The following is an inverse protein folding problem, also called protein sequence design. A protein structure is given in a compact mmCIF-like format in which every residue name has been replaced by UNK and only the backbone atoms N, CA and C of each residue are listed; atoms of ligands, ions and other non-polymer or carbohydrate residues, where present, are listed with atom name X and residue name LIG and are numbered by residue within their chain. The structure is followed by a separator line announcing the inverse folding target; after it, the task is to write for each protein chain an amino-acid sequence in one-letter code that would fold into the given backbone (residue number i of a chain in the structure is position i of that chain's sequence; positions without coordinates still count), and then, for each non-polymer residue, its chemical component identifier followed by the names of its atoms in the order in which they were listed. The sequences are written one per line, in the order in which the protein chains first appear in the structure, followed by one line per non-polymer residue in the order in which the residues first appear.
data_IF_755949282266
#
_entry.id   IF_755949282266
#
_cell.length_a   1.000
_cell.length_b   1.000
_cell.length_c   1.000
_cell.angle_alpha   90.00
_cell.angle_beta   90.00
_cell.angle_gamma   90.00
#
_symmetry.space_group_name_H-M   'P 1'
#
loop_
_entity.id
_entity.type
_entity.pdbx_description
1 polymer ?
#
# COMPACT_ATOMS: atom_id res chain seq x y z
N UNK A 1 -2.63 6.78 19.04
CA UNK A 1 -3.03 6.00 17.97
C UNK A 1 -2.71 5.78 17.19
N UNK A 2 -2.25 4.81 16.39
CA UNK A 2 -1.96 4.17 15.19
C UNK A 2 -2.50 5.12 13.92
N UNK A 3 -1.78 5.96 13.22
CA UNK A 3 -2.67 6.85 11.80
C UNK A 3 -3.30 6.24 11.01
N UNK A 4 -3.48 4.88 10.75
CA UNK A 4 -3.79 4.14 9.90
C UNK A 4 -5.08 3.71 10.34
N UNK A 5 -4.81 3.50 11.84
CA UNK A 5 -6.58 2.98 12.70
C UNK A 5 -7.38 4.75 12.85
N UNK A 6 -6.79 5.53 12.88
CA UNK A 6 -7.11 6.97 12.85
C UNK A 6 -8.05 7.36 11.66
N UNK A 7 -6.98 6.88 10.75
CA UNK A 7 -7.70 7.38 9.37
C UNK A 7 -8.71 6.74 8.73
N UNK A 8 -8.72 5.50 8.86
CA UNK A 8 -10.15 4.73 8.65
C UNK A 8 -11.32 4.55 9.73
N UNK A 9 -10.90 5.08 10.56
CA UNK A 9 -12.12 5.73 11.93
C UNK A 9 -12.62 7.11 11.59
N UNK A 10 -11.74 7.79 10.50
CA UNK A 10 -12.58 9.15 10.53
C UNK A 10 -12.97 8.66 9.01
N UNK A 11 -12.51 8.16 8.03
CA UNK A 11 -13.06 8.12 6.64
C UNK A 11 -14.62 7.39 6.94
N UNK A 12 -14.91 6.43 7.71
CA UNK A 12 -16.10 5.52 8.05
C UNK A 12 -16.87 6.48 8.71
N UNK A 13 -16.83 7.11 9.54
CA UNK A 13 -17.38 8.57 10.28
C UNK A 13 -18.13 9.39 9.08
N UNK A 14 -17.09 9.36 8.03
CA UNK A 14 -17.64 10.60 7.04
C UNK A 14 -18.25 10.11 6.39
N UNK A 15 -18.16 8.66 5.80
CA UNK A 15 -19.19 7.89 4.88
C UNK A 15 -18.31 7.69 3.81
N UNK A 16 -17.13 8.43 3.55
CA UNK A 16 -15.87 8.49 2.91
C UNK A 16 -15.39 6.71 2.21
N UNK A 17 -14.37 6.92 1.20
CA UNK A 17 -13.95 6.05 0.94
C UNK A 17 -11.91 6.35 0.85
N UNK A 18 -11.62 5.34 0.82
CA UNK A 18 -9.95 5.70 1.07
C UNK A 18 -9.39 5.37 0.12
N UNK A 19 -8.47 6.05 -0.64
CA UNK A 19 -7.43 6.40 -1.68
C UNK A 19 -6.09 6.06 -1.16
N UNK A 20 -5.64 4.75 -1.18
CA UNK A 20 -4.17 4.17 -0.74
C UNK A 20 -2.86 4.26 -2.67
N UNK A 21 -2.47 5.06 -2.53
CA UNK A 21 -1.20 5.39 -3.56
C UNK A 21 -0.04 4.58 -3.20
N UNK A 22 0.62 3.32 -4.24
CA UNK A 22 1.55 2.85 -4.05
C UNK A 22 2.74 3.99 -5.05
N UNK A 23 4.25 3.98 -4.57
CA UNK A 23 5.15 3.97 -5.32
C UNK A 23 6.37 3.73 -4.76
N UNK A 24 7.36 3.16 -5.56
CA UNK A 24 8.56 2.38 -5.52
C UNK A 24 9.26 3.88 -4.69
N UNK A 25 10.04 3.64 -3.70
CA UNK A 25 11.06 4.25 -3.08
C UNK A 25 12.26 4.63 -3.85
N UNK A 26 12.71 5.84 -4.06
CA UNK A 26 13.86 6.24 -4.91
C UNK A 26 13.80 6.21 -6.63
N UNK A 27 12.32 6.21 -6.38
CA UNK A 27 11.79 5.86 -8.07
C UNK A 27 11.75 8.00 -8.72
N UNK A 28 12.33 8.23 -9.35
CA UNK A 28 13.68 7.96 -9.94
C UNK A 28 14.71 8.26 -8.74
N UNK A 29 14.97 8.36 -7.63
CA UNK A 29 15.61 9.45 -6.68
C UNK A 29 14.60 9.59 -5.15
N UNK A 30 15.31 9.54 -4.12
CA UNK A 30 14.75 9.66 -2.58
C UNK A 30 13.87 10.88 -2.24
N UNK A 31 14.48 12.16 -3.04
CA UNK A 31 13.98 13.46 -3.30
C UNK A 31 12.57 13.73 -4.02
N UNK A 32 12.54 13.00 -5.05
CA UNK A 32 11.33 12.80 -5.95
C UNK A 32 10.23 11.83 -4.76
N UNK A 33 10.75 10.63 -4.29
CA UNK A 33 9.80 10.29 -3.55
C UNK A 33 9.01 11.01 -2.33
N UNK A 34 9.79 11.75 -1.69
CA UNK A 34 9.56 12.62 -0.59
C UNK A 34 8.35 13.84 -1.23
N UNK A 35 9.15 14.43 -2.00
CA UNK A 35 8.29 15.39 -3.60
C UNK A 35 6.81 14.52 -3.59
N UNK A 36 6.71 13.43 -3.87
CA UNK A 36 5.40 12.77 -4.57
C UNK A 36 4.91 12.68 -2.95
N UNK A 37 5.59 12.21 -1.73
CA UNK A 37 4.76 11.59 -0.59
C UNK A 37 3.70 13.24 -0.35
N UNK A 38 4.23 13.91 0.11
CA UNK A 38 3.78 15.87 0.11
C UNK A 38 2.38 16.10 -0.62
N UNK A 39 3.15 16.09 -2.37
CA UNK A 39 2.24 16.26 -3.14
C UNK A 39 1.05 15.63 -3.15
N UNK A 40 1.29 14.34 -3.26
CA UNK A 40 0.23 13.02 -2.68
C UNK A 40 -1.26 13.68 -1.88
N UNK A 41 -0.54 13.44 -0.47
CA UNK A 41 -0.93 13.98 0.86
C UNK A 41 -2.33 15.34 0.40
N UNK A 42 -1.69 16.46 -0.51
CA UNK A 42 -2.58 17.47 -0.48
C UNK A 42 -3.67 17.12 -1.87
N UNK A 43 -3.34 15.80 -3.07
CA UNK A 43 -3.89 15.69 -3.71
C UNK A 43 -5.04 14.72 -3.15
N UNK A 44 -5.05 14.21 -1.96
CA UNK A 44 -5.94 13.61 -1.40
C UNK A 44 -5.67 12.26 -1.16
N UNK A 45 -4.62 11.52 -1.17
CA UNK A 45 -4.42 10.05 -0.77
C UNK A 45 -4.63 10.49 0.83
N UNK A 46 -5.09 8.79 1.50
CA UNK A 46 -5.80 8.96 2.51
C UNK A 46 -4.20 7.90 3.50
N UNK A 47 -3.26 7.07 2.54
CA UNK A 47 -2.36 6.20 2.97
C UNK A 47 -1.03 6.35 1.81
N UNK A 48 -0.12 6.48 2.33
CA UNK A 48 1.18 6.11 0.70
C UNK A 48 1.55 4.48 1.68
N UNK A 49 1.29 4.20 0.64
CA UNK A 49 2.36 2.77 0.31
C UNK A 49 3.57 2.84 -0.02
N UNK A 50 4.46 2.93 0.54
CA UNK A 50 5.91 3.04 -0.01
C UNK A 50 6.83 2.03 -0.29
N UNK A 51 6.85 1.34 -1.37
CA UNK A 51 7.93 0.35 -2.03
C UNK A 51 9.30 0.18 -1.88
N UNK A 52 9.45 -0.47 -0.81
CA UNK A 52 11.25 -0.55 -0.57
C UNK A 52 11.56 -1.79 -1.36
N UNK A 53 12.81 -0.98 -2.33
CA UNK A 53 13.17 -2.02 -4.00
C UNK A 53 14.17 -3.20 -3.09
N UNK A 54 13.65 -4.01 -4.37
CA UNK A 54 14.10 -5.19 -3.71
C UNK A 54 14.75 -6.16 -5.26
N UNK A 55 16.10 -6.52 -4.76
CA UNK A 55 16.60 -7.10 -6.23
C UNK A 55 15.60 -8.31 -7.01
N UNK A 56 14.83 -9.01 -6.16
CA UNK A 56 14.31 -10.26 -6.65
C UNK A 56 13.02 -9.91 -6.46
N UNK A 57 12.10 -8.87 -6.84
CA UNK A 57 10.72 -8.99 -6.32
C UNK A 57 10.09 -9.69 -7.42
N UNK A 58 9.69 -11.14 -6.77
CA UNK A 58 8.72 -12.37 -7.43
C UNK A 58 7.38 -11.73 -7.58
N UNK A 59 6.87 -11.47 -6.26
CA UNK A 59 5.35 -10.83 -6.11
C UNK A 59 5.00 -9.63 -6.96
N UNK A 60 5.63 -8.87 -7.74
CA UNK A 60 5.74 -7.67 -8.53
C UNK A 60 5.41 -8.20 -9.67
N UNK A 61 4.18 -6.75 -10.20
CA UNK A 61 4.12 -6.82 -11.97
C UNK A 61 5.31 -6.41 -12.57
N UNK A 62 5.59 -6.31 -13.93
CA UNK A 62 6.75 -5.50 -14.93
C UNK A 62 7.27 -3.90 -14.09
N UNK A 63 5.67 -2.91 -14.03
CA UNK A 63 5.76 -1.93 -14.03
C UNK A 63 6.61 -1.36 -12.16
N UNK A 64 6.14 -2.24 -11.64
CA UNK A 64 6.58 -2.00 -10.14
C UNK A 64 8.19 -2.82 -10.03
N UNK A 65 8.15 -4.07 -11.12
CA UNK A 65 9.79 -4.32 -10.95
C UNK A 65 10.86 -3.42 -11.73
N UNK A 66 10.16 -2.90 -12.74
CA UNK A 66 11.53 -1.79 -13.36
C UNK A 66 11.37 -0.57 -12.40
N UNK A 67 10.19 0.02 -11.30
CA UNK A 67 10.49 1.02 -10.29
C UNK A 67 11.51 0.03 -8.95
N UNK A 68 11.18 -0.71 -8.72
CA UNK A 68 12.31 -1.01 -7.80
C UNK A 68 13.99 -0.93 -8.30
N UNK A 69 13.97 -1.20 -9.43
CA UNK A 69 15.22 -1.73 -10.18
C UNK A 69 15.87 0.17 -10.10
N UNK A 70 15.30 0.69 -11.18
CA UNK A 70 15.67 2.85 -11.12
C UNK A 70 15.91 2.63 -9.54
N UNK A 71 15.05 2.41 -8.74
CA UNK A 71 15.40 2.59 -6.77
C UNK A 71 16.39 2.24 -6.23
N UNK A 72 16.44 1.11 -6.60
CA UNK A 72 18.14 0.49 -6.49
C UNK A 72 19.15 0.89 -7.00
N UNK A 73 19.22 1.11 -8.54
CA UNK A 73 20.12 1.79 -9.33
C UNK A 73 20.23 3.80 -8.40
N UNK A 74 19.46 4.02 -8.12
CA UNK A 74 19.49 5.44 -7.52
C UNK A 74 20.15 5.27 -5.98
N UNK A 75 21.15 4.33 -5.40
CA UNK A 75 21.16 3.40 -4.53
C UNK A 75 20.34 3.88 -2.87
N UNK A 76 19.22 3.17 -3.59
CA UNK A 76 18.32 3.13 -2.32
C UNK A 76 18.36 1.99 -1.21
N UNK A 77 18.61 1.95 -0.39
CA UNK A 77 18.43 0.40 0.45
C UNK A 77 17.30 1.11 2.01
N UNK A 78 17.25 0.27 2.68
CA UNK A 78 16.39 -0.13 3.85
C UNK A 78 16.54 1.25 4.58
N UNK A 79 17.77 1.39 5.14
CA UNK A 79 18.18 2.92 5.74
C UNK A 79 17.74 3.88 5.14
N UNK A 80 18.10 4.19 4.23
CA UNK A 80 17.52 5.32 3.29
C UNK A 80 16.19 5.58 3.15
N UNK A 81 15.36 4.37 3.29
CA UNK A 81 13.82 4.86 3.24
C UNK A 81 13.39 5.06 4.44
N UNK A 82 13.78 4.52 5.43
CA UNK A 82 13.52 4.84 6.94
C UNK A 82 14.25 6.72 7.11
N UNK A 83 15.29 6.82 6.38
CA UNK A 83 15.13 8.21 6.76
C UNK A 83 14.78 9.21 6.07
N UNK A 84 14.34 8.83 5.01
CA UNK A 84 12.92 9.74 3.60
C UNK A 84 11.92 9.49 4.53
N UNK A 85 11.16 8.43 5.02
CA UNK A 85 10.09 8.47 5.68
C UNK A 85 9.98 9.76 7.15
N UNK A 86 11.37 9.20 8.08
CA UNK A 86 11.39 10.51 8.63
C UNK A 86 11.26 12.21 8.50
N UNK A 87 12.08 11.99 7.31
CA UNK A 87 11.70 13.45 6.35
C UNK A 87 10.15 13.78 6.31
N UNK A 88 9.43 12.95 5.95
CA UNK A 88 8.23 12.87 5.09
C UNK A 88 7.96 13.54 6.48
N UNK A 89 7.68 12.60 7.87
CA UNK A 89 7.21 12.96 9.33
C UNK A 89 6.93 14.46 9.42
N UNK A 90 7.99 15.33 9.34
CA UNK A 90 8.59 16.78 9.44
C UNK A 90 7.15 17.44 9.00
N UNK A 91 7.13 17.14 8.16
CA UNK A 91 5.90 18.20 7.18
C UNK A 91 4.74 17.68 7.10
N UNK A 92 4.55 16.10 7.35
CA UNK A 92 3.17 15.52 7.31
C UNK A 92 2.81 14.06 8.07
N UNK A 93 1.88 13.72 8.25
CA UNK A 93 0.95 12.96 9.64
C UNK A 93 0.31 12.30 8.76
N UNK A 94 0.48 11.77 6.96
CA UNK A 94 -0.38 11.00 6.10
C UNK A 94 0.40 9.70 6.88
N UNK A 95 -0.74 8.54 6.72
CA UNK A 95 -0.62 7.30 7.22
C UNK A 95 0.58 6.69 6.14
N UNK A 96 1.99 6.22 6.77
CA UNK A 96 2.38 5.33 5.69
C UNK A 96 3.08 3.76 5.49
N UNK A 97 2.54 3.17 4.65
CA UNK A 97 2.79 1.57 4.74
C UNK A 97 4.19 1.45 3.88
N UNK A 98 4.93 0.45 4.58
CA UNK A 98 6.32 -0.14 4.07
C UNK A 98 5.39 -1.32 3.11
N UNK A 99 6.00 -1.49 1.49
CA UNK A 99 5.70 -2.50 0.95
C UNK A 99 7.13 -3.27 0.95
N UNK A 100 7.31 -4.10 1.23
CA UNK A 100 8.19 -4.95 1.12
C UNK A 100 8.37 -6.47 1.09
N UNK A 101 9.63 -7.14 0.52
CA UNK A 101 10.41 -8.75 1.07
C UNK A 101 10.57 -9.01 2.20
N UNK A 102 10.43 -9.75 2.80
CA UNK A 102 10.82 -10.34 4.20
C UNK A 102 12.07 -10.40 4.60
N UNK A 103 13.06 -10.64 3.00
CA UNK A 103 14.72 -11.04 3.13
C UNK A 103 15.32 -9.53 3.74
N UNK A 104 14.76 -8.38 3.20
CA UNK A 104 14.98 -7.04 3.62
C UNK A 104 15.23 -6.95 4.89
N UNK A 105 13.64 -7.31 5.45
CA UNK A 105 13.63 -6.96 7.23
C UNK A 105 14.94 -8.40 7.51
N UNK A 106 14.70 -9.17 7.09
CA UNK A 106 15.87 -10.36 7.93
C UNK A 106 17.36 -9.73 8.01
N UNK A 107 17.47 -9.50 6.68
CA UNK A 107 19.08 -8.97 6.48
C UNK A 107 19.12 -7.56 7.57
N UNK A 108 18.48 -6.58 7.84
CA UNK A 108 18.76 -5.70 8.35
C UNK A 108 18.22 -5.74 9.91
N UNK A 109 17.99 -7.56 10.10
CA UNK A 109 17.87 -7.79 11.65
C UNK A 109 16.51 -7.36 11.86
N UNK A 110 15.39 -8.36 12.49
CA UNK A 110 13.95 -8.15 12.02
C UNK A 110 13.24 -7.27 13.39
N UNK A 111 13.97 -7.17 14.63
CA UNK A 111 14.06 -6.59 16.09
C UNK A 111 14.21 -4.94 15.40
N UNK A 112 15.68 -4.81 15.09
CA UNK A 112 15.83 -3.83 14.80
C UNK A 112 15.24 -2.69 13.46
N UNK A 113 14.68 -3.60 12.89
CA UNK A 113 14.17 -2.76 11.19
C UNK A 113 12.52 -2.53 11.76
N UNK A 114 12.31 -3.49 13.15
CA UNK A 114 10.80 -2.79 13.22
C UNK A 114 10.93 -1.67 14.32
N UNK A 115 11.98 -1.71 15.25
CA UNK A 115 12.15 -0.43 15.67
C UNK A 115 12.54 0.55 15.38
N UNK A 116 13.32 0.74 14.21
CA UNK A 116 13.62 1.51 13.69
C UNK A 116 12.79 2.21 12.24
N UNK A 117 11.68 1.62 11.73
CA UNK A 117 10.93 1.82 11.42
C UNK A 117 9.29 2.39 11.81
N UNK A 118 9.22 1.89 13.57
CA UNK A 118 8.49 2.88 14.55
C UNK A 118 9.05 4.39 14.62
N UNK A 119 10.34 4.10 14.84
CA UNK A 119 11.34 5.32 15.02
C UNK A 119 11.24 6.47 14.19
N UNK A 120 11.67 5.96 12.71
CA UNK A 120 11.32 6.71 11.41
C UNK A 120 9.51 7.32 11.18
N UNK A 121 9.16 7.06 11.97
CA UNK A 121 7.27 7.29 11.67
C UNK A 121 6.42 6.28 10.92
N UNK A 122 6.42 5.19 10.54
CA UNK A 122 6.01 4.12 9.49
C UNK A 122 5.01 3.60 10.64
N UNK A 123 3.57 3.23 9.49
CA UNK A 123 2.58 3.13 10.40
C UNK A 123 2.38 1.76 10.40
N UNK A 124 2.83 1.40 9.43
CA UNK A 124 2.39 -0.06 9.39
C UNK A 124 3.48 -1.19 7.92
N UNK A 125 3.91 -2.26 7.95
CA UNK A 125 4.21 -3.16 7.25
C UNK A 125 2.96 -4.05 6.21
N UNK A 126 3.46 -4.56 5.24
CA UNK A 126 2.54 -4.95 4.12
C UNK A 126 4.08 -6.33 3.42
N UNK A 127 4.03 -7.45 4.13
CA UNK A 127 5.46 -8.16 3.73
C UNK A 127 4.81 -9.22 2.72
N UNK A 128 5.43 -9.46 1.73
CA UNK A 128 4.68 -9.88 0.47
C UNK A 128 4.65 -11.80 0.93
N UNK A 129 6.08 -11.30 1.53
CA UNK A 129 6.59 -13.28 0.98
C UNK A 129 6.46 -13.84 2.72
N UNK A 130 5.84 -13.40 4.21
CA UNK A 130 5.62 -13.87 4.79
C UNK A 130 4.36 -14.37 5.48
N UNK A 131 3.91 -15.65 4.92
CA UNK A 131 2.75 -16.24 5.63
C UNK A 131 2.28 -16.16 6.83
N UNK A 132 1.02 -15.71 7.18
CA UNK A 132 1.25 -15.80 8.69
C UNK A 132 1.28 -17.06 9.50
N UNK A 133 1.87 -18.40 9.37
CA UNK A 133 1.72 -19.21 10.14
C UNK A 133 3.51 -19.28 10.38
N UNK A 134 4.07 -18.34 10.10
CA UNK A 134 5.50 -18.06 10.00
C UNK A 134 6.18 -16.75 10.68
N UNK A 135 4.57 -16.27 11.06
CA UNK A 135 4.56 -14.83 11.43
C UNK A 135 4.63 -14.43 12.87
N UNK A 136 4.63 -15.60 14.26
CA UNK A 136 4.73 -15.30 15.41
C UNK A 136 5.79 -14.45 16.25
N UNK A 137 6.78 -14.65 15.90
CA UNK A 137 7.32 -13.69 16.43
C UNK A 137 7.50 -11.98 16.06
N UNK A 138 7.65 -12.14 14.58
CA UNK A 138 7.34 -10.88 13.84
C UNK A 138 6.39 -10.20 14.52
N UNK A 139 5.20 -10.79 14.66
CA UNK A 139 3.73 -10.28 14.71
C UNK A 139 3.83 -9.16 16.36
N UNK A 140 4.26 -10.46 17.06
CA UNK A 140 4.72 -9.67 19.14
C UNK A 140 5.42 -8.11 18.48
N UNK A 141 6.62 -8.29 17.30
CA UNK A 141 7.08 -7.38 17.58
C UNK A 141 6.59 -5.90 16.89
N UNK A 142 5.73 -6.12 15.94
CA UNK A 142 5.15 -5.35 15.64
C UNK A 142 3.65 -4.43 16.29
N UNK A 143 3.15 -5.75 17.20
CA UNK A 143 2.36 -5.40 18.09
C UNK A 143 2.85 -4.46 19.42
N UNK A 144 4.74 -4.69 19.88
CA UNK A 144 5.19 -3.75 21.15
C UNK A 144 5.58 -2.81 19.91
N UNK A 145 6.12 -2.13 19.21
CA UNK A 145 6.14 -1.13 18.24
C UNK A 145 5.14 -0.14 17.87
N UNK A 146 3.94 -1.03 18.16
CA UNK A 146 2.24 0.18 17.71
C UNK A 146 2.45 -0.22 16.22
N UNK A 147 2.80 -0.62 15.51
CA UNK A 147 2.80 -0.83 14.06
C UNK A 147 1.57 -1.63 13.41
N UNK A 148 1.13 -1.55 12.73
CA UNK A 148 -0.21 -2.27 11.47
C UNK A 148 1.03 -2.99 10.94
N UNK A 149 -0.22 -4.49 11.09
CA UNK A 149 0.71 -5.64 10.42
C UNK A 149 -0.49 -6.02 9.16
N UNK A 150 -0.08 -5.54 7.65
CA UNK A 150 -0.88 -5.62 6.79
C UNK A 150 -0.72 -6.86 6.08
N UNK A 151 -1.96 -7.91 5.82
CA UNK A 151 -2.09 -8.72 5.22
C UNK A 151 -2.98 -8.90 4.00
N UNK A 152 -2.08 -9.83 2.97
CA UNK A 152 -2.82 -10.04 1.56
C UNK A 152 -3.94 -10.94 1.76
N UNK A 153 -4.86 -10.96 1.11
CA UNK A 153 -6.29 -11.85 0.72
C UNK A 153 -6.58 -11.97 -0.72
N UNK A 154 -6.19 -13.05 -1.77
CA UNK A 154 -6.29 -13.58 -3.05
C UNK A 154 -7.72 -13.98 -3.42
N UNK A 155 -7.90 -14.04 -4.72
CA UNK A 155 -8.88 -14.70 -4.83
C UNK A 155 -9.16 -16.03 -5.14
N UNK A 156 -8.03 -16.93 -4.62
CA UNK A 156 -7.88 -17.77 -4.33
C UNK A 156 -7.70 -18.43 -2.90
N UNK A 157 -7.96 -17.00 -2.24
CA UNK A 157 -7.36 -18.07 -0.52
C UNK A 157 -8.76 -18.47 -0.29
N UNK A 158 -8.41 -19.42 0.26
CA UNK A 158 -9.77 -20.27 0.96
C UNK A 158 -10.25 -19.99 2.31
N UNK A 159 -11.39 -20.09 2.74
CA UNK A 159 -12.28 -19.61 3.62
C UNK A 159 -11.09 -19.74 4.78
N UNK A 160 -11.42 -20.55 5.56
CA UNK A 160 -10.40 -21.18 6.82
C UNK A 160 -9.14 -20.16 7.06
N UNK A 161 -8.50 -19.60 5.75
CA UNK A 161 -7.42 -18.95 5.77
C UNK A 161 -7.73 -17.75 5.44
N UNK A 162 -8.78 -16.86 5.04
CA UNK A 162 -9.25 -15.91 5.19
C UNK A 162 -9.38 -15.67 6.83
N UNK A 163 -10.07 -16.67 7.55
CA UNK A 163 -10.20 -16.51 8.93
C UNK A 163 -8.66 -16.50 9.46
N UNK A 164 -8.04 -17.15 9.70
CA UNK A 164 -6.80 -17.17 9.78
C UNK A 164 -6.04 -15.51 9.68
N UNK A 165 -5.97 -15.74 8.73
CA UNK A 165 -5.40 -14.00 7.83
C UNK A 165 -5.83 -12.53 8.78
N UNK A 166 -7.25 -12.54 8.78
CA UNK A 166 -8.18 -11.63 9.51
C UNK A 166 -7.95 -11.52 10.97
N UNK A 167 -7.94 -12.33 11.61
CA UNK A 167 -7.73 -12.61 13.03
C UNK A 167 -6.00 -12.23 13.34
N UNK A 168 -5.12 -12.25 12.66
CA UNK A 168 -3.60 -12.20 12.89
C UNK A 168 -2.94 -10.34 12.22
N UNK A 169 -4.27 -10.22 11.25
CA UNK A 169 -4.21 -8.72 10.68
C UNK A 169 -4.44 -7.79 11.52
N UNK A 170 -4.06 -6.01 11.10
CA UNK A 170 -4.47 -4.76 11.74
C UNK A 170 -4.24 -3.94 10.95
N UNK A 171 -4.81 -2.85 11.16
CA UNK A 171 -4.59 -1.62 9.90
C UNK A 171 -5.94 -2.12 9.48
N UNK A 172 -5.71 -2.62 7.97
CA UNK A 172 -6.47 -3.11 6.91
C UNK A 172 -6.29 -4.12 6.35
N UNK A 173 -7.35 -4.75 5.32
CA UNK A 173 -6.97 -6.44 4.97
C UNK A 173 -6.90 -5.70 3.38
N UNK A 174 -5.60 -5.92 3.09
CA UNK A 174 -5.32 -5.38 1.47
C UNK A 174 -6.05 -6.99 -0.11
N UNK A 175 -7.16 -6.84 -0.09
CA UNK A 175 -7.31 -7.86 -1.31
C UNK A 175 -7.12 -7.25 -2.54
N UNK A 176 -5.87 -8.40 -3.25
CA UNK A 176 -5.30 -7.98 -4.58
C UNK A 176 -6.22 -9.12 -5.25
N UNK A 177 -6.90 -8.22 -6.22
CA UNK A 177 -7.28 -9.19 -7.48
C UNK A 177 -6.29 -8.84 -8.69
N UNK A 178 -5.95 -9.81 -9.46
CA UNK A 178 -5.42 -9.83 -10.81
C UNK A 178 -6.04 -10.14 -12.13
N UNK A 179 -7.24 -10.12 -12.09
CA UNK A 179 -8.50 -10.74 -12.82
C UNK A 179 -8.54 -9.58 -14.08
N UNK A 180 -8.06 -10.25 -14.96
CA UNK A 180 -7.81 -9.26 -16.58
C UNK A 180 -8.85 -8.09 -16.76
N UNK A 181 -8.38 -7.09 -18.45
CA UNK A 181 -9.33 -6.35 -18.14
C UNK A 181 -10.77 -6.07 -18.86
N UNK A 182 -11.08 -7.40 -19.26
CA UNK A 182 -12.42 -7.24 -19.41
C UNK A 182 -14.07 -7.16 -18.88
N UNK A 183 -14.62 -6.33 -19.08
CA UNK A 183 -15.59 -5.97 -18.72
C UNK A 183 -15.73 -5.64 -16.99
N UNK A 184 -15.14 -4.57 -16.92
CA UNK A 184 -14.76 -4.24 -14.97
C UNK A 184 -16.14 -3.59 -14.33
N UNK A 185 -17.22 -3.23 -15.09
CA UNK A 185 -18.27 -3.68 -14.01
C UNK A 185 -18.80 -4.80 -13.72
N UNK A 186 -18.91 -5.46 -14.86
CA UNK A 186 -18.90 -7.48 -14.51
C UNK A 186 -18.17 -8.05 -13.46
N UNK A 187 -16.82 -7.58 -13.68
CA UNK A 187 -15.95 -7.95 -12.38
C UNK A 187 -15.81 -7.55 -11.01
N UNK A 188 -16.50 -6.29 -11.29
CA UNK A 188 -16.53 -5.45 -10.22
C UNK A 188 -17.44 -6.29 -9.29
N UNK A 189 -18.30 -6.67 -10.28
CA UNK A 189 -20.12 -7.08 -9.41
C UNK A 189 -19.56 -9.15 -9.10
N UNK A 190 -18.69 -9.78 -9.97
CA UNK A 190 -18.65 -11.26 -9.60
C UNK A 190 -17.67 -11.81 -9.03
N UNK A 191 -16.51 -10.77 -8.85
CA UNK A 191 -15.25 -11.25 -8.48
C UNK A 191 -15.16 -10.67 -6.95
N UNK A 192 -14.98 -9.51 -6.93
CA UNK A 192 -14.90 -8.21 -5.74
C UNK A 192 -15.69 -8.07 -4.81
N UNK A 193 -16.68 -7.70 -4.97
CA UNK A 193 -18.01 -7.90 -4.26
C UNK A 193 -18.25 -9.04 -3.60
N UNK A 194 -18.14 -10.61 -4.05
CA UNK A 194 -18.39 -11.68 -3.01
C UNK A 194 -17.00 -11.88 -2.43
N UNK A 195 -15.95 -11.68 -3.03
CA UNK A 195 -15.08 -11.58 -2.26
C UNK A 195 -14.81 -11.12 -0.14
N UNK A 196 -15.63 -9.62 -0.66
CA UNK A 196 -15.30 -8.31 0.33
C UNK A 196 -16.34 -8.84 1.02
N UNK A 197 -17.25 -9.64 0.73
CA UNK A 197 -18.35 -9.78 1.28
C UNK A 197 -18.00 -11.52 2.89
N UNK A 198 -16.80 -11.94 1.93
CA UNK A 198 -16.76 -13.45 2.52
C UNK A 198 -15.51 -13.00 3.50
N UNK A 199 -14.41 -11.55 3.14
CA UNK A 199 -13.79 -11.26 4.47
C UNK A 199 -14.82 -10.73 5.34
N UNK A 200 -15.67 -10.10 4.82
CA UNK A 200 -15.97 -9.27 6.12
C UNK A 200 -17.47 -10.32 7.38
N UNK A 201 -17.14 -11.39 6.96
CA UNK A 201 -17.91 -12.24 7.76
C UNK A 201 -16.84 -12.61 8.87
N UNK A 202 -15.81 -12.32 8.64
CA UNK A 202 -14.68 -13.05 9.76
C UNK A 202 -13.93 -11.52 10.05
N UNK A 203 -14.13 -9.94 9.83
CA UNK A 203 -13.67 -9.23 10.31
C UNK A 203 -14.23 -8.23 10.21
N UNK A 204 -14.46 -7.06 11.34
CA UNK A 204 -14.84 -5.46 11.03
C UNK A 204 -13.44 -4.68 10.51
N UNK A 205 -12.20 -4.52 10.30
CA UNK A 205 -11.32 -4.33 9.90
C UNK A 205 -12.04 -3.89 8.98
N UNK A 206 -10.78 -2.49 7.80
CA UNK A 206 -11.81 -2.05 6.79
C UNK A 206 -10.87 -3.01 5.62
N UNK A 207 -11.44 -2.80 4.02
CA UNK A 207 -10.66 -4.22 3.40
C UNK A 207 -10.57 -3.06 1.89
N UNK A 208 -8.82 -3.04 1.84
CA UNK A 208 -8.55 -2.00 0.52
C UNK A 208 -8.85 -2.80 -0.56
N UNK A 209 -9.00 -2.51 -1.67
CA UNK A 209 -8.74 -3.47 -2.50
C UNK A 209 -7.85 -2.57 -4.02
N UNK A 210 -6.65 -3.81 -4.56
CA UNK A 210 -5.80 -3.09 -5.56
C UNK A 210 -6.54 -3.98 -6.59
N UNK A 211 -6.76 -3.79 -7.80
CA UNK A 211 -7.36 -4.40 -8.98
C UNK A 211 -6.28 -3.87 -10.33
N UNK A 212 -5.29 -3.69 -10.23
CA UNK A 212 -5.12 -3.11 -11.69
C UNK A 212 -5.62 -1.29 -12.34
N UNK A 213 -6.00 -0.75 -11.05
CA UNK A 213 -6.46 0.21 -11.82
C UNK A 213 -6.16 1.37 -12.17
N UNK A 214 -6.31 1.58 -13.75
CA UNK A 214 -5.34 2.60 -14.34
C UNK A 214 -6.15 3.93 -14.59
N UNK A 215 -7.72 4.01 -13.80
CA UNK A 215 -8.32 5.66 -14.08
C UNK A 215 -9.60 5.80 -13.17
N UNK A 216 -9.89 7.04 -13.02
CA UNK A 216 -10.67 7.08 -11.97
C UNK A 216 -12.49 6.71 -12.29
N UNK A 217 -12.60 6.27 -13.09
CA UNK A 217 -13.98 5.71 -13.44
C UNK A 217 -13.84 4.12 -12.91
N UNK A 218 -12.41 3.38 -13.11
CA UNK A 218 -12.35 2.03 -12.32
C UNK A 218 -12.06 2.27 -10.58
N UNK A 219 -11.57 3.31 -10.31
CA UNK A 219 -11.55 3.57 -9.25
C UNK A 219 -12.21 3.63 -8.40
N UNK A 220 -13.63 4.54 -8.90
CA UNK A 220 -15.07 4.60 -8.54
C UNK A 220 -16.05 3.30 -8.35
N UNK A 221 -15.74 2.02 -9.66
CA UNK A 221 -16.33 1.33 -9.62
C UNK A 221 -16.04 0.31 -8.44
N UNK A 222 -14.79 -0.02 -7.98
CA UNK A 222 -13.91 -0.51 -7.08
C UNK A 222 -14.35 0.13 -5.33
N UNK A 223 -14.57 1.49 -5.62
CA UNK A 223 -14.90 2.10 -4.30
C UNK A 223 -15.83 1.71 -3.63
N UNK A 224 -16.70 1.24 -4.63
CA UNK A 224 -18.59 1.23 -3.86
C UNK A 224 -18.15 0.11 -3.15
N UNK A 225 -17.54 -1.32 -3.41
CA UNK A 225 -17.58 -2.60 -2.78
C UNK A 225 -16.50 -2.39 -1.75
N UNK A 226 -15.74 -1.68 -1.58
CA UNK A 226 -14.51 -1.15 -0.74
C UNK A 226 -14.69 -0.33 0.24
N UNK A 227 -13.65 -0.14 1.52
CA UNK A 227 -13.60 0.69 2.34
C UNK A 227 -12.36 1.89 1.54
N UNK A 228 -11.30 1.09 0.93
CA UNK A 228 -10.10 1.49 0.41
C UNK A 228 -9.88 1.26 -1.32
N UNK A 229 -9.45 1.82 -2.22
CA UNK A 229 -8.76 1.67 -3.41
C UNK A 229 -7.55 2.02 -3.28
N UNK A 230 -6.39 0.94 -3.54
CA UNK A 230 -5.43 0.81 -3.72
C UNK A 230 -5.26 0.72 -5.13
N UNK A 231 -3.85 2.41 -5.75
CA UNK A 231 -3.65 2.50 -7.14
C UNK A 231 -2.39 2.88 -7.02
N UNK A 232 -1.48 1.37 -7.78
CA UNK A 232 -0.29 1.28 -8.02
C UNK A 232 0.58 1.77 -9.33
N UNK A 233 0.39 0.58 -10.31
CA UNK A 233 0.80 0.37 -11.44
C UNK A 233 0.77 1.41 -12.40
N UNK A 234 -0.31 2.35 -12.47
CA UNK A 234 -0.69 3.68 -12.80
C UNK A 234 -0.10 4.80 -12.35
N UNK A 235 0.25 4.90 -11.69
CA UNK A 235 0.66 5.93 -10.75
C UNK A 235 2.43 5.80 -11.32
N UNK A 236 2.79 4.88 -11.20
CA UNK A 236 3.89 3.94 -11.28
C UNK A 236 4.61 4.26 -12.37
N UNK A 237 3.70 4.02 -13.13
CA UNK A 237 4.18 3.77 -15.19
C UNK A 237 4.44 5.49 -15.35
N UNK A 238 3.30 6.42 -14.55
CA UNK A 238 3.49 7.89 -15.12
C UNK A 238 4.89 8.49 -14.54
N UNK A 239 5.38 7.81 -13.37
CA UNK A 239 6.38 8.10 -12.31
C UNK A 239 7.98 7.97 -13.72
N UNK A 240 7.55 6.63 -14.07
CA UNK A 240 8.71 5.90 -14.63
C UNK A 240 8.52 6.96 -16.20
N UNK A 241 7.63 7.03 -16.94
CA UNK A 241 7.61 7.32 -17.90
C UNK A 241 7.94 9.23 -18.06
N UNK A 242 8.08 9.55 -16.83
CA UNK A 242 8.45 10.86 -17.07
C UNK A 242 9.88 11.33 -17.00
N UNK A 243 10.58 10.05 -16.26
CA UNK A 243 11.92 10.14 -16.30
C UNK A 243 12.77 11.64 -15.09
N UNK A 244 13.58 11.69 -15.60
CA UNK A 244 14.30 12.80 -14.58
C UNK A 244 13.39 14.22 -15.13
N UNK A 245 12.87 14.39 -16.11
CA UNK A 245 12.24 15.39 -16.67
C UNK A 245 10.76 15.10 -15.62
N UNK A 246 10.84 15.39 -14.53
CA UNK A 246 9.23 14.62 -13.41
C UNK A 246 8.26 15.90 -13.94
N UNK A 247 7.11 15.11 -14.62
CA UNK A 247 5.70 16.50 -14.89
C UNK A 247 4.95 15.91 -13.72
N UNK A 248 5.80 16.97 -12.52
CA UNK A 248 4.75 16.49 -11.54
C UNK A 248 3.34 16.75 -10.73
N UNK A 249 3.20 17.79 -12.07
CA UNK A 249 1.76 18.86 -12.35
C UNK A 249 0.76 17.52 -12.88
N UNK A 250 0.93 17.01 -13.49
CA UNK A 250 0.30 15.94 -14.35
C UNK A 250 0.00 14.79 -13.59
N UNK A 251 1.15 14.29 -12.82
CA UNK A 251 0.90 12.75 -11.82
C UNK A 251 0.04 13.61 -11.03
N UNK A 252 0.27 14.47 -10.28
CA UNK A 252 -0.59 15.21 -9.23
C UNK A 252 -2.09 15.09 -9.32
N UNK A 253 -2.48 15.91 -10.69
CA UNK A 253 -3.30 15.84 -11.22
C UNK A 253 -4.67 14.76 -11.56
N UNK A 254 -3.40 13.71 -11.64
CA UNK A 254 -4.40 12.38 -11.90
C UNK A 254 -4.47 11.76 -10.47
N UNK A 255 -3.38 11.66 -9.50
CA UNK A 255 -3.78 10.99 -8.53
C UNK A 255 -5.18 12.23 -8.05
N UNK A 256 -5.16 13.15 -8.01
CA UNK A 256 -6.32 14.43 -7.52
C UNK A 256 -7.38 13.64 -8.07
N UNK A 257 -7.73 13.39 -9.45
CA UNK A 257 -8.66 12.51 -10.41
C UNK A 257 -9.07 11.45 -9.48
N UNK A 258 -8.44 10.46 -9.07
CA UNK A 258 -8.55 9.12 -8.25
C UNK A 258 -9.39 9.43 -7.25
N UNK A 259 -8.92 10.07 -6.25
CA UNK A 259 -9.44 10.73 -4.88
C UNK A 259 -11.06 11.23 -5.05
N UNK A 260 -10.84 12.31 -5.89
CA UNK A 260 -12.22 12.99 -6.43
C UNK A 260 -13.67 11.82 -7.04
N UNK A 261 -12.33 11.31 -7.92
CA UNK A 261 -13.77 10.09 -8.52
C UNK A 261 -14.57 8.61 -7.21
N UNK A 262 -13.97 8.46 -6.10
CA UNK A 262 -14.20 7.43 -4.84
C UNK A 262 -14.94 8.11 -4.23
N UNK A 263 -14.89 9.50 -4.00
CA UNK A 263 -16.19 10.54 -2.89
C UNK A 263 -16.47 11.14 -3.49
#
# INVERSE_FOLDING_TARGET
MNRIVERFARLKSDGKKGLIVYIGAGDPNLEATRRFALAFEQAGIDVLELGVPFSDPLADGLVNQLAAQRGLESGTTPPKVLEIVAAIRRESQIPVVLYLYFNLIHRYGIERFINDAAKAGVDGLLVLDLPPEESDGYETLMRKAGLCNIYLVAPTTPEDRIEMIVKRGTGFIYYVSREGVTGMQQQVSSTIAPMIAKIRKHTDLPVAVGFGISGPEQARLVARESDAVVVGSAVVDRIGSAGLNLKVPEIISFVHSLAKAIN
#
